data_IF_547563086377
#
_entry.id   IF_547563086377
#
_cell.length_a   1.000
_cell.length_b   1.000
_cell.length_c   1.000
_cell.angle_alpha   90.00
_cell.angle_beta   90.00
_cell.angle_gamma   90.00
#
_symmetry.space_group_name_H-M   'P 1'
#
loop_
_entity.id
_entity.type
_entity.pdbx_description
1 polymer ?
#
# COMPACT_ATOMS: atom_id res chain seq x y z
N UNK A 1 -19.90 -47.61 43.00
CA UNK A 1 -18.83 -47.16 42.14
C UNK A 1 -17.49 -46.34 42.73
N UNK A 2 -16.64 -47.39 43.61
CA UNK A 2 -15.51 -47.19 43.81
C UNK A 2 -14.45 -48.00 43.67
N UNK A 3 -13.14 -48.28 43.30
CA UNK A 3 -12.36 -49.48 42.71
C UNK A 3 -11.94 -49.44 44.28
N UNK A 4 -11.04 -50.88 44.25
CA UNK A 4 -10.16 -50.99 45.62
C UNK A 4 -8.92 -50.51 45.21
N UNK A 5 -8.52 -49.72 44.41
CA UNK A 5 -7.92 -48.74 44.50
C UNK A 5 -7.86 -47.48 43.93
N UNK A 6 -6.73 -46.37 44.24
CA UNK A 6 -7.25 -44.91 44.01
C UNK A 6 -6.82 -44.60 42.48
N UNK A 7 -7.46 -45.89 41.66
CA UNK A 7 -6.61 -45.26 40.50
C UNK A 7 -8.39 -44.98 40.07
N UNK A 8 -8.70 -44.15 38.93
CA UNK A 8 -9.82 -43.66 38.30
C UNK A 8 -9.59 -44.17 36.97
N UNK A 9 -10.11 -45.79 37.11
CA UNK A 9 -9.92 -46.52 35.75
C UNK A 9 -11.27 -45.97 35.21
N UNK A 10 -11.44 -46.52 33.56
CA UNK A 10 -13.04 -46.25 33.10
C UNK A 10 -14.13 -46.97 33.38
N UNK A 11 -14.21 -47.86 34.55
CA UNK A 11 -15.40 -48.26 34.86
C UNK A 11 -15.58 -47.72 36.03
N UNK A 12 -15.26 -46.81 37.16
CA UNK A 12 -15.10 -45.21 37.77
C UNK A 12 -15.65 -44.55 36.98
N UNK A 13 -14.99 -44.10 35.83
CA UNK A 13 -15.40 -43.16 35.23
C UNK A 13 -17.26 -43.27 34.73
N UNK A 14 -17.78 -44.42 33.82
CA UNK A 14 -18.71 -44.73 33.37
C UNK A 14 -19.83 -44.73 34.53
N UNK A 15 -19.35 -45.65 35.50
CA UNK A 15 -20.14 -45.94 36.56
C UNK A 15 -20.88 -44.20 37.40
N UNK A 16 -19.69 -43.11 37.51
CA UNK A 16 -20.61 -41.87 37.82
C UNK A 16 -20.82 -40.88 37.08
N UNK A 17 -20.39 -41.21 35.54
CA UNK A 17 -20.53 -40.10 34.44
C UNK A 17 -21.75 -41.18 33.41
N UNK A 18 -22.09 -42.05 33.59
CA UNK A 18 -22.54 -42.99 32.20
C UNK A 18 -22.24 -43.08 30.92
N UNK A 19 -22.38 -44.04 30.33
CA UNK A 19 -21.18 -44.37 29.07
C UNK A 19 -21.17 -42.23 28.56
N UNK A 20 -20.08 -42.22 28.71
CA UNK A 20 -19.31 -41.27 27.52
C UNK A 20 -19.31 -41.34 26.15
N UNK A 21 -19.78 -40.35 25.21
CA UNK A 21 -19.85 -40.66 23.88
C UNK A 21 -18.36 -40.47 23.67
N UNK A 22 -17.88 -41.34 22.91
CA UNK A 22 -16.06 -41.34 21.83
C UNK A 22 -16.41 -40.38 20.94
N UNK A 23 -15.60 -39.16 21.44
CA UNK A 23 -15.62 -38.06 20.63
C UNK A 23 -15.63 -38.41 18.85
N UNK A 24 -16.43 -38.99 17.85
CA UNK A 24 -16.14 -39.67 16.47
C UNK A 24 -15.17 -38.83 15.96
N UNK A 25 -14.00 -39.14 15.90
CA UNK A 25 -12.61 -38.62 15.09
C UNK A 25 -13.41 -38.79 13.81
N UNK A 26 -14.23 -38.57 12.90
CA UNK A 26 -14.38 -38.57 11.69
C UNK A 26 -15.62 -37.72 10.73
N UNK A 27 -15.76 -36.65 11.47
CA UNK A 27 -16.80 -35.46 11.15
C UNK A 27 -15.79 -34.50 10.45
N UNK A 28 -15.75 -34.78 8.79
CA UNK A 28 -14.91 -33.36 7.65
C UNK A 28 -16.07 -32.24 8.79
N UNK A 29 -16.02 -31.56 9.55
CA UNK A 29 -16.74 -29.79 9.71
C UNK A 29 -16.71 -29.18 8.25
N UNK A 30 -17.10 -29.78 7.21
CA UNK A 30 -17.16 -28.67 6.16
C UNK A 30 -18.01 -27.64 6.40
N UNK A 31 -17.55 -26.71 6.44
CA UNK A 31 -17.66 -24.82 7.45
C UNK A 31 -19.05 -25.03 6.16
N UNK A 32 -20.27 -24.27 7.23
CA UNK A 32 -21.22 -24.07 6.70
C UNK A 32 -21.50 -23.06 5.24
N UNK A 33 -20.49 -23.29 4.46
CA UNK A 33 -20.56 -22.19 3.20
C UNK A 33 -20.38 -23.33 2.09
N UNK A 34 -20.56 -22.87 0.89
CA UNK A 34 -20.64 -23.65 -0.31
C UNK A 34 -19.16 -23.04 -0.46
N UNK A 35 -18.91 -24.37 -1.25
CA UNK A 35 -17.39 -23.94 -1.75
C UNK A 35 -17.27 -22.54 -3.76
N UNK A 36 -18.22 -22.79 -3.55
CA UNK A 36 -19.00 -21.49 -4.74
C UNK A 36 -19.28 -20.23 -3.73
N UNK A 37 -19.41 -20.61 -2.91
CA UNK A 37 -19.53 -19.05 -2.19
C UNK A 37 -18.45 -18.32 -1.75
N UNK A 38 -17.47 -19.93 -1.34
CA UNK A 38 -16.03 -19.07 -0.89
C UNK A 38 -14.91 -18.70 -2.21
N UNK A 39 -14.88 -18.85 -3.38
CA UNK A 39 -14.54 -18.83 -4.03
C UNK A 39 -15.13 -17.20 -4.93
N UNK A 40 -15.89 -17.06 -5.13
CA UNK A 40 -16.73 -15.98 -5.24
C UNK A 40 -16.24 -14.70 -4.02
N UNK A 41 -16.31 -15.35 -3.01
CA UNK A 41 -15.78 -13.88 -1.78
C UNK A 41 -14.37 -14.17 -1.60
N UNK A 42 -13.80 -14.99 -1.93
CA UNK A 42 -12.12 -14.67 -2.51
C UNK A 42 -11.83 -13.60 -3.07
N UNK A 43 -11.90 -13.85 -4.65
CA UNK A 43 -12.10 -13.95 -5.75
C UNK A 43 -12.62 -11.46 -5.17
N UNK A 44 -13.84 -11.57 -4.94
CA UNK A 44 -13.85 -10.18 -4.40
C UNK A 44 -13.10 -9.25 -3.60
N UNK A 45 -12.26 -10.29 -2.98
CA UNK A 45 -11.60 -10.10 -1.76
C UNK A 45 -10.46 -9.42 -2.85
N UNK A 46 -9.94 -10.42 -3.42
CA UNK A 46 -8.87 -9.66 -4.77
C UNK A 46 -8.85 -8.80 -5.21
N UNK A 47 -10.29 -8.39 -5.36
CA UNK A 47 -10.23 -6.89 -6.16
C UNK A 47 -10.16 -5.79 -5.56
N UNK A 48 -10.27 -6.07 -3.79
CA UNK A 48 -9.95 -4.96 -2.97
C UNK A 48 -8.99 -5.18 -1.60
N UNK A 49 -7.92 -5.18 -2.46
CA UNK A 49 -6.49 -4.97 -1.94
C UNK A 49 -6.47 -3.51 -1.50
N UNK A 50 -7.07 -3.00 -0.55
CA UNK A 50 -6.46 -1.62 -0.23
C UNK A 50 -4.73 -1.90 -0.40
N UNK A 51 -4.24 -0.90 -1.41
CA UNK A 51 -2.92 -0.87 -1.69
C UNK A 51 -2.64 -0.14 0.06
N UNK A 52 -2.05 -0.93 1.11
CA UNK A 52 -1.08 -0.63 1.61
C UNK A 52 -0.82 1.02 1.49
N UNK A 53 -1.78 2.11 1.56
CA UNK A 53 -1.39 3.30 1.85
C UNK A 53 0.02 3.87 1.48
N UNK A 54 0.82 4.08 0.19
CA UNK A 54 1.36 4.69 -0.04
C UNK A 54 2.32 5.63 1.32
N UNK A 55 3.20 5.56 1.57
CA UNK A 55 3.64 6.99 2.74
C UNK A 55 3.73 8.08 1.22
N UNK A 56 3.25 9.04 1.94
CA UNK A 56 2.54 10.22 1.09
C UNK A 56 3.18 11.43 1.96
N UNK A 57 3.72 12.21 1.17
CA UNK A 57 5.21 13.23 1.97
C UNK A 57 5.23 14.32 0.38
N UNK A 58 5.34 15.57 1.30
CA UNK A 58 5.14 16.84 0.24
C UNK A 58 6.45 16.92 0.59
N UNK A 59 7.29 17.54 -1.47
CA UNK A 59 8.77 17.86 -1.27
C UNK A 59 8.48 18.98 -1.74
N UNK A 60 9.72 19.88 -1.68
CA UNK A 60 9.21 21.45 -2.32
C UNK A 60 11.20 21.66 -2.30
N UNK A 61 11.37 22.14 -4.16
CA UNK A 61 12.10 22.74 -4.25
C UNK A 61 12.13 23.96 -4.97
N UNK A 62 13.51 25.04 -4.97
CA UNK A 62 13.65 26.40 -5.76
C UNK A 62 13.61 25.65 -7.60
N UNK A 63 13.08 25.96 -8.04
CA UNK A 63 13.32 25.65 -9.46
C UNK A 63 13.75 27.50 -10.88
N UNK A 64 14.27 26.88 -11.30
CA UNK A 64 14.67 27.83 -12.38
C UNK A 64 13.12 28.30 -13.31
N UNK A 65 13.03 29.40 -13.81
CA UNK A 65 12.05 29.33 -15.33
C UNK A 65 12.85 28.74 -15.99
N UNK A 66 12.43 27.91 -17.38
CA UNK A 66 12.86 27.67 -18.51
C UNK A 66 13.53 28.51 -19.13
N UNK A 67 13.75 29.70 -19.03
CA UNK A 67 14.29 30.68 -19.53
C UNK A 67 15.57 31.34 -18.64
N UNK A 68 15.51 30.73 -17.45
CA UNK A 68 16.40 30.93 -16.35
C UNK A 68 16.27 32.65 -15.84
N UNK A 69 15.27 33.04 -16.33
CA UNK A 69 15.79 34.36 -16.08
C UNK A 69 14.77 35.00 -14.22
N UNK A 70 14.23 34.09 -14.13
CA UNK A 70 13.14 34.13 -12.45
C UNK A 70 13.49 32.11 -11.65
N UNK A 71 13.35 32.57 -10.64
CA UNK A 71 12.74 31.30 -9.86
C UNK A 71 11.37 31.07 -9.45
N UNK A 72 10.94 30.26 -9.57
CA UNK A 72 10.02 29.54 -8.42
C UNK A 72 9.84 28.84 -7.77
N UNK A 73 8.94 29.18 -6.07
CA UNK A 73 9.32 27.43 -5.07
C UNK A 73 7.90 26.30 -5.80
N UNK A 74 8.81 25.47 -5.70
CA UNK A 74 7.46 24.50 -6.26
C UNK A 74 7.16 23.25 -5.46
N UNK A 75 6.35 22.83 -5.41
CA UNK A 75 5.83 21.58 -4.37
C UNK A 75 5.09 20.62 -5.06
N UNK A 76 5.41 19.58 -4.76
CA UNK A 76 5.09 18.69 -5.34
C UNK A 76 4.79 17.17 -4.21
N UNK A 77 3.61 16.11 -4.58
CA UNK A 77 3.75 15.15 -3.00
C UNK A 77 4.44 13.82 -4.43
N UNK A 78 5.11 13.06 -3.51
CA UNK A 78 6.07 12.31 -3.49
C UNK A 78 4.85 10.65 -2.77
N UNK A 79 4.23 9.87 -3.41
CA UNK A 79 3.86 8.75 -3.10
C UNK A 79 4.64 7.46 -3.35
N UNK A 80 5.09 7.23 -2.23
CA UNK A 80 6.35 5.91 -1.72
C UNK A 80 7.99 6.44 -2.45
N UNK A 81 8.15 6.13 -3.48
CA UNK A 81 9.26 6.92 -4.52
C UNK A 81 8.74 7.50 -5.72
N UNK A 82 7.50 7.48 -6.08
CA UNK A 82 7.03 8.39 -7.40
C UNK A 82 6.64 9.78 -7.41
N UNK A 83 7.46 10.90 -7.99
CA UNK A 83 6.62 12.27 -7.53
C UNK A 83 5.11 11.92 -8.38
N UNK A 84 4.22 12.72 -8.11
CA UNK A 84 2.61 12.95 -8.78
C UNK A 84 3.18 13.82 -9.11
N UNK A 85 3.41 13.64 -10.59
CA UNK A 85 3.16 14.88 -11.86
C UNK A 85 2.00 15.51 -11.74
N UNK A 86 0.97 15.69 -11.56
CA UNK A 86 -0.25 16.33 -11.02
C UNK A 86 -0.31 17.16 -10.01
N UNK A 87 0.30 17.06 -9.20
CA UNK A 87 0.70 17.49 -8.14
C UNK A 87 1.97 19.04 -7.99
N UNK A 88 2.32 18.53 -8.88
CA UNK A 88 4.09 19.27 -9.26
C UNK A 88 3.39 20.86 -9.67
N UNK A 89 3.99 22.06 -8.85
CA UNK A 89 3.38 22.94 -8.24
C UNK A 89 1.92 23.68 -7.85
N UNK A 90 1.98 22.77 -6.99
CA UNK A 90 0.14 22.56 -6.37
C UNK A 90 0.30 23.78 -5.68
N UNK A 91 1.38 24.58 -5.22
CA UNK A 91 1.11 26.09 -4.31
C UNK A 91 0.94 27.16 -5.37
N UNK A 92 0.73 27.10 -6.44
CA UNK A 92 0.18 27.69 -7.62
C UNK A 92 -1.35 27.34 -8.17
N UNK A 93 -1.93 28.38 -8.62
CA UNK A 93 -3.11 28.69 -9.13
C UNK A 93 -2.85 27.50 -10.48
N UNK A 94 -3.86 26.47 -10.41
CA UNK A 94 -3.80 25.89 -11.55
C UNK A 94 -4.19 27.03 -12.97
N UNK A 95 -3.82 26.68 -13.76
CA UNK A 95 -4.45 27.38 -14.88
C UNK A 95 -3.53 29.28 -15.46
N UNK A 96 -2.97 29.63 -14.03
CA UNK A 96 -1.83 30.74 -14.11
C UNK A 96 -0.43 30.86 -15.00
N UNK A 97 -0.18 32.11 -15.07
CA UNK A 97 1.23 31.91 -15.68
C UNK A 97 2.14 31.20 -15.26
N UNK A 98 2.55 31.79 -14.01
CA UNK A 98 3.31 31.32 -12.63
C UNK A 98 2.83 29.39 -12.24
N UNK A 99 1.64 28.92 -12.92
CA UNK A 99 1.87 27.55 -12.69
C UNK A 99 2.77 26.82 -13.72
N UNK A 100 2.16 27.41 -14.96
CA UNK A 100 2.75 26.81 -16.19
C UNK A 100 4.07 27.16 -16.13
N UNK A 101 4.77 28.41 -15.83
CA UNK A 101 6.13 28.40 -15.66
C UNK A 101 6.71 27.28 -14.68
N UNK A 102 5.83 27.48 -13.74
CA UNK A 102 6.96 26.39 -12.63
C UNK A 102 7.29 25.14 -12.80
N UNK A 103 5.65 24.26 -14.09
CA UNK A 103 5.89 22.66 -14.32
C UNK A 103 6.88 22.83 -15.36
N UNK A 104 7.09 24.19 -16.70
CA UNK A 104 8.22 23.51 -17.64
C UNK A 104 9.55 23.76 -16.31
N UNK A 105 9.93 24.75 -15.71
CA UNK A 105 11.09 24.38 -14.77
C UNK A 105 11.25 23.59 -13.89
N UNK A 106 10.33 23.33 -13.49
CA UNK A 106 10.36 21.89 -12.92
C UNK A 106 10.87 20.46 -13.54
N UNK A 107 10.61 20.40 -15.02
CA UNK A 107 10.40 19.36 -15.79
C UNK A 107 11.77 19.28 -16.05
N UNK A 108 12.75 20.35 -16.26
CA UNK A 108 14.07 20.61 -16.17
C UNK A 108 15.32 20.86 -15.16
N UNK A 109 14.68 20.62 -13.85
CA UNK A 109 14.83 20.29 -12.56
C UNK A 109 14.89 19.41 -12.32
N UNK A 110 14.21 18.66 -12.44
CA UNK A 110 13.76 16.84 -12.51
C UNK A 110 14.80 16.28 -13.46
N UNK A 111 14.67 16.88 -14.91
CA UNK A 111 15.87 15.79 -15.53
C UNK A 111 17.67 16.50 -15.18
N UNK A 112 17.82 17.47 -14.82
CA UNK A 112 18.89 18.17 -13.59
C UNK A 112 19.38 17.32 -12.32
N UNK A 113 18.49 17.16 -11.59
CA UNK A 113 18.25 16.10 -10.63
C UNK A 113 18.59 14.59 -10.71
N UNK A 114 18.07 14.34 -11.38
CA UNK A 114 18.49 13.03 -12.41
C UNK A 114 19.68 12.66 -12.59
N UNK A 115 20.19 14.16 -13.91
CA UNK A 115 21.69 13.60 -14.29
C UNK A 115 22.61 13.87 -12.46
N UNK A 116 22.51 14.64 -12.13
CA UNK A 116 23.33 15.04 -10.68
C UNK A 116 23.75 14.16 -9.88
N UNK A 117 22.31 13.54 -9.04
CA UNK A 117 22.77 12.49 -7.92
C UNK A 117 23.02 11.15 -8.53
N UNK A 118 23.83 10.46 -7.51
CA UNK A 118 24.55 9.20 -7.56
C UNK A 118 23.58 8.33 -7.38
N UNK A 119 23.66 6.92 -8.15
CA UNK A 119 22.63 6.05 -7.85
C UNK A 119 22.02 5.70 -6.77
N UNK A 120 20.89 5.79 -6.30
CA UNK A 120 19.58 5.90 -5.39
C UNK A 120 18.05 5.85 -5.56
N UNK A 121 17.49 5.53 -4.46
CA UNK A 121 16.52 5.60 -4.89
C UNK A 121 15.50 6.87 -5.07
N UNK A 122 16.74 7.87 -4.81
CA UNK A 122 16.36 9.68 -4.89
C UNK A 122 16.62 9.25 -6.16
N UNK A 123 17.49 9.53 -7.14
CA UNK A 123 17.53 10.02 -8.22
C UNK A 123 17.07 8.55 -9.21
N UNK A 124 16.22 7.68 -8.99
CA UNK A 124 15.36 6.70 -9.93
C UNK A 124 14.18 7.54 -10.11
N UNK A 125 13.67 8.27 -8.12
CA UNK A 125 12.55 9.33 -8.15
C UNK A 125 12.65 10.59 -9.30
N UNK A 126 13.96 11.26 -9.04
CA UNK A 126 13.79 12.38 -10.26
C UNK A 126 13.77 12.10 -11.81
N UNK A 127 14.52 10.37 -11.59
CA UNK A 127 14.33 9.65 -12.92
C UNK A 127 13.01 9.58 -13.62
N UNK A 128 12.00 8.76 -12.97
CA UNK A 128 11.11 8.37 -13.39
C UNK A 128 10.13 10.15 -13.62
N UNK A 129 10.51 11.06 -12.70
CA UNK A 129 9.68 12.18 -13.18
C UNK A 129 10.10 13.15 -14.39
N UNK A 130 11.20 12.99 -14.28
CA UNK A 130 12.01 13.54 -15.61
C UNK A 130 11.69 13.03 -16.76
N UNK A 131 11.03 11.67 -17.26
CA UNK A 131 10.82 10.92 -18.24
C UNK A 131 9.42 11.78 -18.41
N UNK A 132 8.51 10.88 -17.08
CA UNK A 132 6.96 10.52 -17.37
C UNK A 132 6.11 12.10 -17.05
N UNK A 133 7.00 13.12 -16.30
CA UNK A 133 6.31 13.97 -16.43
C UNK A 133 5.30 15.48 -17.14
N UNK A 134 4.44 15.26 -17.69
CA UNK A 134 4.25 16.35 -18.64
C UNK A 134 4.24 17.46 -17.94
N UNK A 135 4.48 18.92 -18.39
CA UNK A 135 4.80 20.21 -17.91
C UNK A 135 3.75 21.08 -18.56
N UNK A 136 3.19 20.38 -19.40
CA UNK A 136 1.85 20.94 -20.34
C UNK A 136 0.36 20.87 -19.77
N UNK A 137 0.20 19.64 -19.07
CA UNK A 137 -1.33 18.48 -18.73
C UNK A 137 -1.52 19.00 -17.20
#
# INVERSE_FOLDING_TARGET
CMGSDNLIDEAVVTCRFGKSQKAVTGSTAQGMVSARYMSQYKSQQQMQQPKLAAAQFIESAIVWQWDRKRTYAAEWVVSGNQIDGTSVCRNWRRGSIEYRECRKGAKVYFKEQCKRLAESIIRQRYCSAASGFNPLG
#
